data_IF_338109284634
#
_entry.id   IF_338109284634
#
_cell.length_a   1.000
_cell.length_b   1.000
_cell.length_c   1.000
_cell.angle_alpha   90.00
_cell.angle_beta   90.00
_cell.angle_gamma   90.00
#
_symmetry.space_group_name_H-M   'P 1'
#
loop_
_entity.id
_entity.type
_entity.pdbx_description
1 polymer ?
#
# COMPACT_ATOMS: atom_id res chain seq x y z
N UNK A 1 -22.19 23.02 -18.40
CA UNK A 1 -20.94 22.21 -18.32
C UNK A 1 -20.07 22.85 -17.09
N UNK A 2 -19.87 22.32 -15.50
CA UNK A 2 -19.13 22.80 -14.79
C UNK A 2 -18.29 22.66 -14.24
N UNK A 3 -16.98 23.54 -14.76
CA UNK A 3 -15.77 22.98 -14.83
C UNK A 3 -15.13 22.20 -12.98
N UNK A 4 -14.83 20.91 -13.15
CA UNK A 4 -14.67 20.20 -11.46
C UNK A 4 -13.25 20.95 -11.32
N UNK A 5 -13.17 21.72 -9.86
CA UNK A 5 -11.98 22.31 -9.80
C UNK A 5 -11.16 20.59 -9.29
N UNK A 6 -10.04 21.05 -9.70
CA UNK A 6 -8.89 19.72 -9.68
C UNK A 6 -8.51 20.39 -8.51
N UNK A 7 -8.74 19.29 -7.38
CA UNK A 7 -8.12 19.40 -6.24
C UNK A 7 -7.13 18.15 -6.26
N UNK A 8 -5.75 19.32 -6.06
CA UNK A 8 -4.32 18.96 -5.97
C UNK A 8 -4.38 17.90 -5.57
N UNK A 9 -4.67 16.56 -6.07
CA UNK A 9 -4.37 14.73 -5.47
C UNK A 9 -2.66 15.03 -4.98
N UNK A 10 -2.66 15.54 -3.76
CA UNK A 10 -1.19 15.32 -2.97
C UNK A 10 -1.15 13.98 -2.85
N UNK A 11 0.06 13.21 -2.58
CA UNK A 11 0.08 12.09 -1.86
C UNK A 11 -0.35 12.02 -0.45
N UNK A 12 -0.49 10.75 -0.74
CA UNK A 12 -1.35 10.47 1.15
C UNK A 12 -0.25 11.30 2.14
N UNK A 13 -0.62 12.32 2.65
CA UNK A 13 0.59 12.89 4.04
C UNK A 13 -0.42 12.51 5.30
N UNK A 14 -0.73 11.27 5.44
CA UNK A 14 -1.74 11.04 6.74
C UNK A 14 -0.71 9.17 7.33
N UNK A 15 -0.89 9.37 8.82
CA UNK A 15 -0.66 8.02 9.34
C UNK A 15 -1.93 7.11 8.63
N UNK A 16 -1.58 5.68 8.30
CA UNK A 16 -2.76 4.64 8.20
C UNK A 16 -2.37 3.19 8.46
N UNK A 17 -3.15 2.74 9.49
CA UNK A 17 -2.96 1.51 9.79
C UNK A 17 -4.36 0.48 8.99
N UNK A 18 -4.09 -0.99 9.02
CA UNK A 18 -4.81 -1.19 8.27
C UNK A 18 -5.06 -2.85 8.19
N UNK A 19 -5.89 -3.64 8.48
CA UNK A 19 -5.51 -5.12 8.60
C UNK A 19 -7.08 -6.07 8.58
N UNK A 20 -6.39 -7.12 8.13
CA UNK A 20 -7.81 -8.32 7.37
C UNK A 20 -6.48 -9.01 6.88
N UNK A 21 -7.31 -10.87 7.43
CA UNK A 21 -7.10 -11.87 6.59
C UNK A 21 -5.72 -12.61 6.95
N UNK A 22 -5.41 -11.81 8.60
CA UNK A 22 -3.92 -12.00 9.09
C UNK A 22 -3.03 -11.03 8.30
N UNK A 23 -3.31 -10.52 7.06
CA UNK A 23 -2.40 -8.88 7.26
C UNK A 23 -2.41 -8.16 8.28
N UNK A 24 -1.39 -7.24 8.49
CA UNK A 24 -0.81 -5.85 9.02
C UNK A 24 -0.30 -4.68 7.74
N UNK A 25 -0.57 -3.80 7.88
CA UNK A 25 0.12 -2.22 6.97
C UNK A 25 -0.38 -1.53 7.86
N UNK A 26 1.22 -0.67 7.77
CA UNK A 26 1.34 0.37 8.68
C UNK A 26 2.26 1.59 7.75
N UNK A 27 1.30 2.85 7.70
CA UNK A 27 2.12 3.56 6.28
C UNK A 27 1.77 4.69 6.89
N UNK A 28 3.59 5.16 6.75
CA UNK A 28 3.95 6.71 7.60
C UNK A 28 4.80 7.35 6.78
N UNK A 29 4.14 8.57 6.44
CA UNK A 29 5.06 9.25 5.33
C UNK A 29 6.00 10.05 5.64
N UNK A 30 6.29 10.72 7.31
CA UNK A 30 7.23 10.72 7.84
C UNK A 30 7.43 10.08 9.15
N UNK A 31 8.19 8.51 9.29
CA UNK A 31 8.59 8.15 10.37
C UNK A 31 9.14 8.47 11.11
N UNK A 32 8.92 8.74 12.52
CA UNK A 32 9.61 9.36 13.65
C UNK A 32 11.07 8.62 13.94
N UNK A 33 12.26 9.06 13.32
CA UNK A 33 13.50 8.28 13.83
C UNK A 33 13.68 7.88 14.88
N UNK A 34 13.50 6.56 15.35
CA UNK A 34 13.57 5.78 16.50
C UNK A 34 15.39 4.83 16.31
N UNK A 35 15.61 5.06 17.25
CA UNK A 35 17.07 4.85 17.72
C UNK A 35 17.32 3.27 17.52
N UNK A 36 17.78 2.65 16.38
CA UNK A 36 18.19 1.09 16.39
C UNK A 36 17.24 0.48 15.26
N UNK A 37 15.93 1.41 15.11
CA UNK A 37 15.01 0.95 13.67
C UNK A 37 15.43 1.89 12.25
N UNK A 38 15.18 1.48 11.03
CA UNK A 38 15.66 1.84 10.27
C UNK A 38 13.81 2.34 10.01
N UNK A 39 13.95 3.83 9.27
CA UNK A 39 12.96 4.19 8.94
C UNK A 39 12.14 3.57 8.15
N UNK A 40 10.71 3.43 7.82
CA UNK A 40 10.11 2.64 7.29
C UNK A 40 9.05 3.75 6.26
N UNK A 41 8.28 3.95 5.83
CA UNK A 41 7.50 4.34 5.15
C UNK A 41 6.35 3.38 4.92
N UNK A 42 5.99 2.10 5.12
CA UNK A 42 5.34 1.03 4.63
C UNK A 42 5.88 0.01 5.34
N UNK A 43 5.15 -0.24 6.08
CA UNK A 43 5.79 -1.95 7.20
C UNK A 43 4.40 -2.49 6.81
N UNK A 44 4.19 -3.71 6.01
CA UNK A 44 4.00 -5.05 5.68
C UNK A 44 4.03 -6.00 6.44
N UNK A 45 2.99 -7.09 7.39
CA UNK A 45 3.07 -8.05 8.00
C UNK A 45 1.92 -8.85 7.35
N UNK A 46 2.43 -10.27 7.43
CA UNK A 46 1.68 -11.41 7.07
C UNK A 46 1.70 -12.28 8.15
N UNK A 47 2.14 -12.23 9.17
CA UNK A 47 2.07 -13.51 10.43
C UNK A 47 3.18 -13.98 10.22
N UNK A 48 3.82 -14.44 9.28
CA UNK A 48 4.79 -15.01 8.93
C UNK A 48 6.22 -14.49 8.65
N UNK A 49 5.80 -12.97 8.16
CA UNK A 49 7.25 -12.00 7.88
C UNK A 49 6.66 -10.86 8.02
N UNK A 50 7.66 -9.85 9.05
CA UNK A 50 7.34 -8.49 8.62
C UNK A 50 8.41 -7.66 7.30
N UNK A 51 7.81 -6.96 6.57
CA UNK A 51 8.88 -6.40 5.28
C UNK A 51 8.33 -4.84 5.84
N UNK A 52 9.76 -4.27 5.66
CA UNK A 52 9.52 -3.18 6.01
C UNK A 52 10.34 -2.19 4.91
N UNK A 53 9.43 -0.85 3.94
CA UNK A 53 10.01 -0.27 2.51
C UNK A 53 9.93 1.30 3.04
N UNK A 54 11.42 1.50 2.46
CA UNK A 54 11.53 2.94 2.22
C UNK A 54 10.53 3.61 1.07
N UNK A 55 10.52 5.20 1.07
CA UNK A 55 9.83 5.61 -0.16
C UNK A 55 10.10 5.19 -1.27
N UNK A 56 11.29 4.92 -1.51
CA UNK A 56 12.23 4.33 -2.86
C UNK A 56 11.82 3.08 -3.33
N UNK A 57 11.36 2.16 -2.59
CA UNK A 57 10.75 0.68 -2.69
C UNK A 57 9.30 0.83 -3.10
N UNK A 58 8.47 1.85 -2.72
CA UNK A 58 6.95 1.44 -2.81
C UNK A 58 6.87 2.65 -4.45
N UNK A 59 6.37 1.71 -5.10
CA UNK A 59 5.60 2.12 -6.71
C UNK A 59 4.49 3.08 -5.88
N UNK A 60 4.23 3.86 -6.02
CA UNK A 60 2.83 4.66 -6.04
C UNK A 60 2.28 5.45 -7.32
N UNK A 61 1.08 5.10 -7.37
CA UNK A 61 0.84 5.60 -9.05
C UNK A 61 -1.01 6.05 -8.65
N UNK A 62 -0.82 7.21 -9.54
CA UNK A 62 -2.93 7.77 -9.23
C UNK A 62 -3.24 7.03 -10.40
N UNK A 63 -4.29 6.32 -9.90
CA UNK A 63 -5.15 5.44 -10.81
C UNK A 63 -6.81 6.59 -10.82
N UNK A 64 -7.17 6.88 -12.52
CA UNK A 64 -8.82 7.55 -11.99
C UNK A 64 -9.24 6.53 -11.86
N UNK A 65 -10.60 7.19 -11.12
CA UNK A 65 -11.55 6.56 -10.58
C UNK A 65 -11.25 5.99 -9.50
N UNK A 66 -10.02 5.43 -9.23
CA UNK A 66 -9.81 4.10 -8.43
C UNK A 66 -8.89 5.10 -6.90
N UNK A 67 -8.22 6.35 -7.04
CA UNK A 67 -7.00 7.01 -5.91
C UNK A 67 -6.00 6.11 -6.34
N UNK A 68 -4.75 6.48 -5.23
CA UNK A 68 -3.52 5.95 -4.97
C UNK A 68 -3.74 4.62 -4.68
N UNK A 69 -3.10 4.25 -5.58
CA UNK A 69 -1.92 2.91 -5.04
C UNK A 69 -0.87 2.46 -5.03
N UNK A 70 -0.48 2.09 -4.03
CA UNK A 70 0.75 1.86 -3.21
C UNK A 70 1.17 0.14 -3.12
N UNK A 71 2.16 -0.15 -4.39
CA UNK A 71 2.49 -1.20 -4.89
C UNK A 71 4.10 -1.45 -3.85
N UNK A 72 4.68 -2.56 -3.57
CA UNK A 72 5.59 -3.22 -3.25
C UNK A 72 5.85 -4.49 -3.36
N UNK A 73 6.75 -4.90 -3.89
CA UNK A 73 7.39 -6.12 -4.10
C UNK A 73 8.02 -7.01 -3.07
N UNK A 74 6.98 -7.67 -2.26
CA UNK A 74 7.19 -8.94 -0.77
C UNK A 74 8.19 -9.79 -1.41
N UNK A 75 8.11 -10.70 -2.18
CA UNK A 75 8.68 -11.88 -2.45
C UNK A 75 9.40 -11.45 -4.31
N UNK A 76 10.63 -12.15 -4.43
CA UNK A 76 11.23 -12.08 -5.61
C UNK A 76 11.39 -13.66 -5.28
N UNK A 77 11.19 -14.80 -6.65
CA UNK A 77 10.72 -15.93 -6.58
C UNK A 77 12.24 -16.38 -7.40
N UNK A 78 13.30 -15.31 -8.02
CA UNK A 78 14.46 -15.65 -8.73
C UNK A 78 13.75 -15.70 -10.14
N UNK A 79 13.71 -16.34 -11.02
CA UNK A 79 13.83 -16.87 -12.16
C UNK A 79 12.21 -17.43 -12.78
N UNK A 80 11.73 -18.07 -11.61
CA UNK A 80 10.30 -18.19 -11.18
C UNK A 80 9.14 -17.02 -11.52
N UNK A 81 9.18 -15.74 -11.19
CA UNK A 81 9.13 -14.65 -10.77
C UNK A 81 9.16 -13.51 -9.32
N UNK A 82 7.74 -13.50 -9.24
CA UNK A 82 7.35 -12.44 -8.46
C UNK A 82 6.14 -12.37 -7.20
N UNK A 83 6.21 -11.67 -6.66
CA UNK A 83 4.80 -11.61 -5.72
C UNK A 83 4.69 -9.72 -5.34
N UNK A 84 4.08 -9.03 -5.59
CA UNK A 84 3.38 -7.98 -5.77
C UNK A 84 2.57 -7.57 -4.82
N UNK A 85 2.32 -6.73 -3.36
CA UNK A 85 1.15 -6.19 -2.85
C UNK A 85 0.96 -4.89 -3.21
N UNK A 86 -0.32 -4.40 -3.85
CA UNK A 86 -0.70 -3.15 -4.16
C UNK A 86 -2.00 -3.01 -3.04
N UNK A 87 -1.43 -2.04 -2.68
CA UNK A 87 -2.76 -1.13 -1.09
C UNK A 87 -3.65 -0.01 -2.06
N UNK A 88 -5.21 -0.76 -2.13
CA UNK A 88 -6.01 0.54 -3.14
C UNK A 88 -6.05 1.59 -1.94
N UNK A 89 -5.12 2.86 -1.30
CA UNK A 89 -5.01 3.46 -0.66
C UNK A 89 -5.96 4.75 -0.80
N UNK A 90 -6.99 4.71 0.66
CA UNK A 90 -7.86 5.40 0.54
C UNK A 90 -7.75 7.33 0.55
N UNK A 91 -8.33 7.68 -0.22
CA UNK A 91 -8.15 9.19 0.35
C UNK A 91 -9.54 9.52 1.13
N UNK A 92 -8.50 10.13 2.69
CA UNK A 92 -9.27 10.25 3.56
C UNK A 92 -8.89 11.85 3.88
N UNK A 93 -10.27 12.22 3.95
CA UNK A 93 -10.80 14.00 4.52
C UNK A 93 -10.25 14.14 5.92
N UNK A 94 -9.32 14.47 6.78
CA UNK A 94 -8.87 14.77 8.03
C UNK A 94 -9.68 15.97 8.42
N UNK A 95 -10.14 16.36 9.53
CA UNK A 95 -10.69 17.44 10.50
C UNK A 95 -9.82 18.23 10.89
N UNK A 96 -9.76 19.03 10.68
CA UNK A 96 -9.17 20.77 11.26
C UNK A 96 -8.25 20.28 12.53
N UNK A 97 -9.31 19.70 13.19
CA UNK A 97 -9.26 19.14 15.10
C UNK A 97 -8.51 18.36 15.67
N UNK A 98 -7.85 17.76 14.37
CA UNK A 98 -7.47 16.19 14.35
C UNK A 98 -8.66 15.35 14.93
N UNK A 99 -8.06 13.65 14.57
CA UNK A 99 -8.83 12.49 15.25
C UNK A 99 -8.46 11.48 14.57
N UNK A 100 -9.53 10.16 14.47
CA UNK A 100 -8.79 8.96 13.58
C UNK A 100 -10.79 9.01 12.79
N UNK A 101 -10.00 8.48 11.72
CA UNK A 101 -11.22 7.83 10.97
C UNK A 101 -11.36 6.55 10.57
N UNK A 102 -12.26 5.93 10.90
CA UNK A 102 -12.37 4.67 10.36
C UNK A 102 -12.59 4.18 8.86
N UNK A 103 -11.43 3.99 8.58
CA UNK A 103 -11.01 3.61 6.92
C UNK A 103 -11.46 2.13 6.48
N UNK A 104 -12.05 1.40 4.94
CA UNK A 104 -11.83 0.39 4.92
C UNK A 104 -11.28 0.90 3.56
N UNK A 105 -10.75 -0.57 2.90
CA UNK A 105 -9.59 -0.31 1.58
C UNK A 105 -9.30 -2.02 1.42
N UNK A 106 -8.65 -2.21 0.33
CA UNK A 106 -8.69 -3.54 0.08
C UNK A 106 -6.80 -3.73 -0.74
N UNK A 107 -6.28 -5.03 -0.46
CA UNK A 107 -4.90 -4.90 -0.42
C UNK A 107 -5.27 -6.47 -2.08
N UNK A 108 -4.83 -6.04 -3.05
CA UNK A 108 -4.68 -6.81 -3.98
C UNK A 108 -2.94 -7.40 -3.96
N UNK A 109 -2.94 -8.56 -3.82
CA UNK A 109 -1.70 -9.62 -3.66
C UNK A 109 -1.52 -9.96 -5.63
N UNK A 110 -0.84 -10.01 -6.12
CA UNK A 110 -0.13 -10.56 -7.10
C UNK A 110 0.96 -11.49 -7.26
N UNK A 111 1.00 -12.97 -7.66
CA UNK A 111 1.90 -13.39 -8.30
C UNK A 111 2.03 -13.61 -10.17
N UNK A 112 3.38 -13.04 -10.00
CA UNK A 112 3.73 -12.71 -11.46
C UNK A 112 4.75 -14.07 -11.57
N UNK A 113 4.10 -15.17 -12.23
CA UNK A 113 4.95 -16.41 -12.73
C UNK A 113 6.06 -16.01 -14.46
N UNK A 114 7.11 -16.48 -14.19
CA UNK A 114 7.83 -16.04 -15.35
C UNK A 114 7.44 -18.26 -15.93
N UNK A 115 7.22 -18.16 -16.82
CA UNK A 115 7.00 -19.74 -17.35
C UNK A 115 9.15 -20.21 -17.60
N UNK A 116 8.54 -21.80 -17.46
CA UNK A 116 10.08 -22.01 -17.99
C UNK A 116 10.49 -22.19 -19.23
N UNK A 117 9.39 -22.38 -20.01
CA UNK A 117 9.54 -22.63 -21.31
C UNK A 117 8.16 -21.45 -21.79
N UNK A 118 8.76 -20.21 -22.41
CA UNK A 118 8.42 -19.06 -22.76
C UNK A 118 6.81 -19.27 -23.86
N UNK A 119 7.03 -20.48 -24.52
CA UNK A 119 5.95 -20.59 -25.35
C UNK A 119 4.77 -21.06 -24.71
N UNK A 120 4.49 -21.68 -23.64
CA UNK A 120 3.48 -22.03 -22.83
C UNK A 120 2.34 -20.94 -22.66
N UNK A 121 1.28 -21.28 -23.22
CA UNK A 121 0.02 -20.55 -23.09
C UNK A 121 -0.38 -20.39 -22.23
N UNK A 122 -1.24 -19.04 -21.48
CA UNK A 122 -1.66 -19.31 -20.21
C UNK A 122 -1.61 -18.11 -19.34
N UNK A 123 -2.73 -17.52 -17.85
CA UNK A 123 -2.48 -16.72 -17.49
C UNK A 123 -1.28 -16.91 -16.37
N UNK A 124 -0.58 -15.81 -16.32
CA UNK A 124 0.73 -15.31 -15.88
C UNK A 124 0.71 -14.54 -14.41
N UNK A 125 -0.43 -13.73 -14.13
CA UNK A 125 -0.70 -13.37 -12.68
C UNK A 125 -1.91 -14.39 -12.63
N UNK A 126 -1.59 -14.41 -10.60
CA UNK A 126 -2.68 -14.38 -10.07
C UNK A 126 -3.05 -13.58 -8.89
N UNK A 127 -4.30 -12.92 -9.05
CA UNK A 127 -4.91 -12.08 -7.98
C UNK A 127 -5.38 -12.65 -6.49
N UNK A 128 -5.23 -12.45 -5.68
CA UNK A 128 -5.88 -12.48 -4.49
C UNK A 128 -6.06 -11.04 -4.11
N UNK A 129 -7.13 -11.31 -3.50
CA UNK A 129 -8.06 -9.66 -3.00
C UNK A 129 -8.47 -9.84 -1.87
N UNK A 130 -7.95 -8.60 -0.54
CA UNK A 130 -8.24 -9.19 0.80
C UNK A 130 -8.97 -7.71 1.27
N UNK A 131 -9.91 -7.93 1.81
CA UNK A 131 -10.78 -6.71 2.44
C UNK A 131 -9.85 -6.02 3.45
N UNK A 132 -9.40 -4.77 3.98
CA UNK A 132 -8.92 -4.06 4.90
C UNK A 132 -9.75 -3.04 5.85
N UNK A 133 -9.29 -3.10 6.57
CA UNK A 133 -10.00 -2.24 7.98
C UNK A 133 -9.35 -1.54 8.77
N UNK A 134 -9.32 -0.43 9.28
CA UNK A 134 -8.35 0.15 9.89
C UNK A 134 -8.69 1.82 10.17
N UNK A 135 -8.15 2.66 10.21
CA UNK A 135 -7.73 4.06 10.83
C UNK A 135 -6.82 4.70 9.67
N UNK A 136 -7.18 6.12 9.61
CA UNK A 136 -6.49 7.36 9.41
C UNK A 136 -6.21 8.12 10.33
N UNK A 137 -5.35 8.38 10.49
CA UNK A 137 -4.55 9.81 11.38
C UNK A 137 -3.97 11.03 10.78
N UNK A 138 -4.26 11.95 11.18
CA UNK A 138 -3.18 13.18 11.32
C UNK A 138 -1.78 12.82 11.66
N UNK A 139 -0.78 12.90 10.69
CA UNK A 139 0.56 13.08 11.28
C UNK A 139 0.93 14.14 11.86
N UNK A 140 1.04 14.48 13.51
CA UNK A 140 1.86 15.01 14.17
C UNK A 140 3.20 15.57 13.61
N UNK A 141 3.21 16.42 12.88
CA UNK A 141 4.49 17.14 12.97
C UNK A 141 4.91 17.41 14.04
N UNK A 142 6.00 16.66 14.54
CA UNK A 142 6.81 17.17 15.87
C UNK A 142 8.33 18.04 15.26
#
# INVERSE_FOLDING_TARGET
MTAATATRQTFPDYYCDLAGDGIYIEYCVTPPRIPGRPPFVLRYDNGWQTLNFEREQIRSTFVADLGWTLSVTTHELGDAGSVTATILFPTVVMPPTGGEIPVQSMLIIVTHEIPAVVTLPGQRDHYRITALTGRAQKMRLY
#
